data_IF_927774229178
#
_entry.id   IF_927774229178
#
_cell.length_a   1.000
_cell.length_b   1.000
_cell.length_c   1.000
_cell.angle_alpha   90.00
_cell.angle_beta   90.00
_cell.angle_gamma   90.00
#
_symmetry.space_group_name_H-M   'P 1'
#
loop_
_entity.id
_entity.type
_entity.pdbx_description
1 polymer ?
#
# COMPACT_ATOMS: atom_id res chain seq x y z
N UNK A 1 2.55 -3.51 2.20
CA UNK A 1 2.04 -4.76 1.90
C UNK A 1 2.26 -5.19 3.75
N UNK A 2 1.59 -6.35 4.02
CA UNK A 2 1.14 -6.49 5.07
C UNK A 2 2.05 -7.69 5.62
N UNK A 3 3.12 -7.81 6.79
CA UNK A 3 4.11 -8.78 7.20
C UNK A 3 4.44 -9.82 6.85
N UNK A 4 3.47 -10.67 6.45
CA UNK A 4 3.59 -12.17 6.26
C UNK A 4 4.17 -12.03 4.96
N UNK A 5 3.35 -11.05 3.93
CA UNK A 5 3.68 -11.12 2.16
C UNK A 5 5.44 -10.58 2.50
N UNK A 6 5.39 -9.77 3.17
CA UNK A 6 7.00 -8.73 3.19
C UNK A 6 8.23 -9.98 3.75
N UNK A 7 7.87 -10.59 5.05
CA UNK A 7 8.66 -11.86 5.48
C UNK A 7 8.40 -12.78 3.86
N UNK A 8 7.73 -13.52 3.33
CA UNK A 8 7.43 -14.67 2.16
C UNK A 8 8.29 -14.52 1.39
N UNK A 9 8.40 -12.61 1.19
CA UNK A 9 9.20 -12.23 -0.24
C UNK A 9 10.76 -12.18 0.17
N UNK A 10 10.96 -11.38 1.41
CA UNK A 10 12.45 -11.91 1.83
C UNK A 10 13.05 -13.31 1.69
N UNK A 11 12.18 -14.12 2.15
CA UNK A 11 12.60 -15.28 2.51
C UNK A 11 12.41 -15.95 1.31
N UNK A 12 11.95 -15.99 0.25
CA UNK A 12 11.91 -16.36 -1.23
C UNK A 12 13.42 -15.70 -1.83
N UNK A 13 13.71 -14.10 -1.85
CA UNK A 13 14.91 -13.82 -2.33
C UNK A 13 15.84 -14.42 -1.75
N UNK A 14 16.22 -14.38 -0.23
CA UNK A 14 16.94 -14.84 0.56
C UNK A 14 17.28 -16.51 0.14
N UNK A 15 16.60 -17.12 -0.24
CA UNK A 15 16.51 -18.50 -0.35
C UNK A 15 17.36 -18.23 -1.94
N UNK A 16 16.69 -17.73 -2.60
CA UNK A 16 17.67 -17.58 -4.19
C UNK A 16 18.73 -16.93 -4.45
N UNK A 17 18.91 -16.39 -3.70
CA UNK A 17 20.40 -16.02 -3.53
C UNK A 17 21.69 -16.72 -3.04
N UNK A 18 21.42 -17.06 -1.61
CA UNK A 18 21.98 -17.74 0.00
C UNK A 18 21.68 -19.49 0.01
N UNK A 19 20.47 -19.83 -0.41
CA UNK A 19 19.88 -21.25 -0.32
C UNK A 19 20.91 -22.18 -1.11
N UNK A 20 21.30 -22.20 -1.95
CA UNK A 20 22.87 -23.02 -2.50
C UNK A 20 22.97 -23.44 -1.16
N UNK A 21 24.16 -22.35 -0.46
CA UNK A 21 25.22 -22.89 0.18
C UNK A 21 24.55 -22.95 1.46
N UNK A 22 23.71 -22.33 1.90
CA UNK A 22 22.47 -21.84 3.61
C UNK A 22 21.98 -22.72 3.98
N UNK A 23 21.23 -23.39 2.77
CA UNK A 23 20.05 -24.06 3.03
C UNK A 23 18.99 -23.24 3.49
N UNK A 24 17.94 -23.78 4.44
CA UNK A 24 16.62 -23.23 5.61
C UNK A 24 16.84 -21.76 5.48
N UNK A 25 18.12 -22.00 6.08
CA UNK A 25 18.99 -20.71 7.29
C UNK A 25 18.41 -18.96 6.18
N UNK A 26 19.01 -19.83 4.80
CA UNK A 26 18.73 -18.34 3.75
C UNK A 26 17.60 -17.58 3.79
N UNK A 27 16.26 -18.21 3.65
CA UNK A 27 14.84 -18.22 4.12
C UNK A 27 14.69 -17.74 5.20
N UNK A 28 15.16 -18.42 6.15
CA UNK A 28 14.92 -17.82 7.32
C UNK A 28 15.67 -16.09 7.59
N UNK A 29 17.18 -15.85 7.17
CA UNK A 29 17.70 -14.82 7.29
C UNK A 29 16.48 -14.02 6.45
N UNK A 30 16.34 -14.17 5.16
CA UNK A 30 15.31 -13.52 4.51
C UNK A 30 14.20 -13.00 4.93
N UNK A 31 13.66 -14.06 5.59
CA UNK A 31 12.04 -13.41 6.10
C UNK A 31 12.43 -12.44 7.28
N UNK A 32 13.35 -12.59 8.14
CA UNK A 32 13.37 -11.59 9.12
C UNK A 32 14.38 -10.06 8.91
N UNK A 33 15.43 -10.08 7.64
CA UNK A 33 15.52 -9.08 7.05
C UNK A 33 14.18 -7.92 6.66
N UNK A 34 13.75 -9.10 6.04
CA UNK A 34 12.04 -8.71 5.32
C UNK A 34 10.92 -7.87 5.82
N UNK A 35 11.16 -8.15 7.35
CA UNK A 35 10.17 -7.42 8.21
C UNK A 35 11.22 -6.41 8.79
N UNK A 36 12.20 -6.12 8.79
CA UNK A 36 12.94 -5.07 9.33
C UNK A 36 12.80 -3.89 9.06
N UNK A 37 12.46 -3.28 7.81
CA UNK A 37 11.83 -1.84 7.32
C UNK A 37 10.84 -1.47 7.70
N UNK A 38 9.78 -2.06 8.21
CA UNK A 38 8.51 -1.78 8.86
C UNK A 38 8.44 -1.88 10.04
N UNK A 39 9.15 -1.99 10.70
CA UNK A 39 9.68 -1.78 12.24
C UNK A 39 9.57 -0.34 12.65
N UNK A 40 9.80 0.24 11.94
CA UNK A 40 9.67 1.77 11.64
C UNK A 40 8.60 2.31 12.44
N UNK A 41 7.18 1.59 12.43
CA UNK A 41 5.81 1.64 13.27
C UNK A 41 6.41 1.55 14.69
N UNK A 42 7.21 1.40 15.15
CA UNK A 42 7.35 1.57 16.92
C UNK A 42 8.08 3.07 17.00
N UNK A 43 8.35 3.71 16.06
CA UNK A 43 8.78 5.05 16.36
C UNK A 43 7.60 5.81 16.18
N UNK A 44 7.58 6.64 17.17
CA UNK A 44 6.48 7.77 17.07
C UNK A 44 7.30 9.60 16.77
N UNK A 45 6.60 9.94 15.62
CA UNK A 45 7.44 11.42 15.27
C UNK A 45 6.45 12.43 15.77
N UNK A 46 5.86 12.12 16.86
CA UNK A 46 5.17 13.50 17.22
C UNK A 46 3.75 13.78 17.57
N UNK A 47 2.97 12.45 17.27
CA UNK A 47 1.38 12.59 16.84
C UNK A 47 0.91 11.73 15.95
N UNK A 48 -0.54 11.61 15.50
CA UNK A 48 -1.43 10.56 14.50
C UNK A 48 -1.06 11.04 13.08
N UNK A 49 -0.64 11.85 13.06
CA UNK A 49 -0.55 12.46 11.51
C UNK A 49 0.50 12.13 10.97
N UNK A 50 1.99 12.61 12.09
CA UNK A 50 3.03 12.77 11.70
C UNK A 50 3.48 10.63 11.61
N UNK A 51 3.41 10.45 12.75
CA UNK A 51 3.43 8.54 12.74
C UNK A 51 3.01 8.27 11.17
N UNK A 52 1.46 8.41 11.35
CA UNK A 52 0.98 8.24 9.71
C UNK A 52 1.78 8.82 8.29
N UNK A 53 2.34 9.56 8.20
CA UNK A 53 2.89 10.42 7.14
C UNK A 53 4.44 10.40 6.90
N UNK A 54 5.02 10.03 8.05
CA UNK A 54 6.37 9.77 8.31
C UNK A 54 6.41 8.20 8.24
N UNK A 55 6.41 7.08 8.44
CA UNK A 55 5.79 5.47 8.26
C UNK A 55 6.58 5.11 6.76
N UNK A 56 7.06 4.22 6.62
CA UNK A 56 7.77 4.32 5.16
C UNK A 56 8.81 5.36 4.33
N UNK A 57 9.44 6.09 5.28
CA UNK A 57 10.24 7.30 4.96
C UNK A 57 11.63 6.78 4.96
N UNK A 58 12.62 7.23 6.22
CA UNK A 58 14.06 6.87 6.12
C UNK A 58 14.36 5.28 5.97
N UNK A 59 13.19 4.55 7.02
CA UNK A 59 13.56 3.07 6.81
C UNK A 59 13.44 2.19 5.52
N UNK A 60 12.86 2.93 4.46
CA UNK A 60 12.18 2.17 3.12
C UNK A 60 13.38 3.24 1.92
N UNK A 61 14.06 3.69 2.16
CA UNK A 61 14.76 4.62 1.57
C UNK A 61 15.87 4.00 0.97
N UNK A 62 16.31 3.63 -0.19
CA UNK A 62 16.69 2.75 -1.04
C UNK A 62 18.54 3.24 -0.88
N UNK A 63 18.80 4.18 -0.58
CA UNK A 63 20.06 5.00 0.20
C UNK A 63 20.26 4.33 1.20
N UNK A 64 19.49 4.04 2.29
CA UNK A 64 19.76 3.86 3.36
C UNK A 64 20.05 2.39 3.76
N UNK A 65 18.90 1.77 2.28
CA UNK A 65 19.24 0.30 2.49
C UNK A 65 20.73 0.01 1.71
N UNK A 66 21.37 1.11 1.31
CA UNK A 66 22.39 0.54 0.22
C UNK A 66 23.94 0.54 1.42
N UNK A 67 23.50 1.70 2.03
CA UNK A 67 24.55 1.77 3.01
C UNK A 67 24.14 0.73 4.31
N UNK A 68 23.21 0.18 4.62
CA UNK A 68 23.00 -0.60 6.13
C UNK A 68 23.09 -2.15 5.50
N UNK A 69 23.36 -2.21 4.00
CA UNK A 69 23.40 -3.75 3.72
C UNK A 69 24.84 -4.37 3.71
N UNK A 70 25.83 -3.32 3.53
CA UNK A 70 27.09 -3.76 3.82
C UNK A 70 27.36 -4.26 5.63
N UNK A 71 26.56 -3.45 6.86
CA UNK A 71 27.21 -3.46 7.69
C UNK A 71 26.01 -5.12 8.13
N UNK A 72 24.89 -5.16 8.33
CA UNK A 72 24.22 -6.65 8.19
C UNK A 72 24.57 -7.65 7.75
N UNK A 73 25.23 -7.71 6.38
CA UNK A 73 25.84 -8.04 5.36
C UNK A 73 27.17 -9.15 6.17
N UNK A 74 28.03 -8.24 6.89
CA UNK A 74 29.12 -8.49 7.61
C UNK A 74 28.84 -8.83 8.46
N UNK A 75 27.59 -8.38 9.72
CA UNK A 75 27.08 -9.37 10.61
C UNK A 75 26.75 -10.70 10.42
N UNK A 76 25.75 -11.00 9.48
CA UNK A 76 25.58 -12.23 9.25
C UNK A 76 26.01 -13.22 8.57
N UNK A 77 27.46 -12.56 7.95
CA UNK A 77 28.52 -13.03 7.32
C UNK A 77 29.63 -13.89 8.44
N UNK A 78 29.90 -13.21 9.21
CA UNK A 78 30.76 -13.59 10.45
C UNK A 78 30.30 -14.33 11.48
N UNK A 79 29.08 -14.54 11.65
CA UNK A 79 27.81 -15.82 12.10
C UNK A 79 28.04 -17.05 10.98
N UNK A 80 28.19 -16.95 10.08
CA UNK A 80 28.52 -18.05 9.25
C UNK A 80 29.44 -18.13 8.08
N UNK A 81 30.41 -17.98 8.83
CA UNK A 81 31.99 -17.53 8.07
C UNK A 81 32.12 -19.31 7.74
N UNK A 82 31.52 -20.61 8.61
CA UNK A 82 32.51 -21.60 8.22
C UNK A 82 31.56 -22.11 6.85
N UNK A 83 30.50 -21.54 6.27
CA UNK A 83 29.43 -21.86 5.41
C UNK A 83 29.43 -21.75 3.86
N UNK A 84 31.49 -21.17 3.81
CA UNK A 84 31.58 -20.92 3.28
C UNK A 84 30.70 -19.96 1.58
N UNK A 85 29.88 -18.87 2.60
CA UNK A 85 28.78 -17.72 1.92
C UNK A 85 29.90 -16.51 1.60
N UNK A 86 30.55 -16.28 0.58
CA UNK A 86 31.06 -15.42 0.93
C UNK A 86 30.49 -13.51 1.41
N UNK A 87 31.47 -12.59 1.96
CA UNK A 87 30.39 -10.86 2.32
C UNK A 87 30.09 -10.30 1.29
N UNK A 88 30.31 -10.50 -0.44
CA UNK A 88 29.75 -10.06 -1.14
C UNK A 88 28.17 -10.70 -1.79
N UNK A 89 27.96 -11.92 -1.41
CA UNK A 89 26.83 -12.59 -1.54
C UNK A 89 25.88 -12.29 -0.44
N UNK A 90 26.07 -12.43 1.23
CA UNK A 90 25.25 -11.75 1.60
C UNK A 90 25.28 -10.11 1.60
N UNK A 91 26.15 -9.28 1.38
CA UNK A 91 25.60 -8.18 1.27
C UNK A 91 24.86 -7.87 -0.19
N UNK A 92 24.67 -8.62 -0.88
CA UNK A 92 23.49 -8.50 -1.82
C UNK A 92 22.62 -9.64 -1.58
N UNK A 93 22.44 -10.20 -0.94
CA UNK A 93 21.20 -10.38 -0.32
C UNK A 93 20.54 -9.75 0.41
N UNK A 94 20.79 -9.27 2.14
CA UNK A 94 20.56 -8.06 2.35
C UNK A 94 19.86 -6.62 1.69
N UNK A 95 20.93 -6.53 0.45
CA UNK A 95 20.58 -5.32 -0.19
C UNK A 95 19.45 -5.87 -1.12
N UNK A 96 18.87 -6.71 -1.49
CA UNK A 96 18.00 -7.09 -2.33
C UNK A 96 16.42 -7.29 -1.46
N UNK A 97 16.79 -7.99 -0.57
CA UNK A 97 15.49 -8.30 0.44
C UNK A 97 14.39 -7.13 0.84
N UNK A 98 15.98 -5.67 1.09
CA UNK A 98 15.40 -4.66 1.76
C UNK A 98 14.75 -3.93 0.80
N UNK A 99 15.73 -3.96 -0.59
CA UNK A 99 15.02 -3.12 -1.88
C UNK A 99 13.69 -3.90 -2.14
N UNK A 100 13.37 -4.75 -2.24
CA UNK A 100 12.58 -5.80 -3.17
C UNK A 100 11.65 -5.16 -1.71
N UNK A 101 11.57 -5.06 -0.76
CA UNK A 101 10.61 -4.84 0.40
C UNK A 101 9.88 -3.07 0.51
N UNK A 102 10.96 -2.27 0.17
CA UNK A 102 10.66 -0.97 -0.82
C UNK A 102 9.91 -0.60 -1.94
N UNK A 103 10.04 -1.57 -3.07
CA UNK A 103 9.70 -1.76 -4.01
C UNK A 103 8.02 -2.40 -4.14
N UNK A 104 7.93 -3.27 -3.18
CA UNK A 104 6.55 -3.70 -3.53
C UNK A 104 5.45 -3.07 -2.35
N UNK A 105 6.59 -1.89 -0.98
CA UNK A 105 5.75 -1.17 -0.71
C UNK A 105 5.07 -0.31 -1.59
N UNK A 106 5.91 0.38 -2.33
CA UNK A 106 5.53 1.29 -3.36
C UNK A 106 4.59 0.92 -4.38
N UNK A 107 4.14 -0.10 -4.21
CA UNK A 107 3.28 -0.78 -5.23
C UNK A 107 1.94 -0.42 -4.91
N UNK A 108 1.90 -0.62 -3.58
CA UNK A 108 0.59 -0.35 -2.76
C UNK A 108 0.17 1.48 -2.47
N UNK A 109 -0.75 1.81 -2.13
CA UNK A 109 -1.18 3.19 -1.66
C UNK A 109 -0.60 3.92 -1.17
N UNK A 110 -0.03 3.36 -0.60
CA UNK A 110 0.56 4.06 1.05
C UNK A 110 1.54 5.18 1.19
N UNK A 111 2.36 5.29 -0.58
CA UNK A 111 3.16 5.98 -0.10
C UNK A 111 4.68 5.94 0.63
N UNK A 112 5.44 5.62 -0.22
CA UNK A 112 6.78 5.03 0.04
C UNK A 112 8.00 5.66 -0.30
N UNK A 113 8.50 6.15 0.37
CA UNK A 113 9.97 7.71 0.22
C UNK A 113 11.17 6.81 -0.40
N UNK A 114 10.88 6.05 -1.50
CA UNK A 114 12.32 5.57 -1.62
C UNK A 114 13.74 6.25 -2.56
N UNK A 115 13.89 7.62 -2.54
CA UNK A 115 14.43 8.06 -3.05
C UNK A 115 15.06 9.39 -1.56
N UNK A 116 14.75 8.66 -0.66
CA UNK A 116 15.17 9.59 0.22
C UNK A 116 17.19 9.50 0.30
N UNK A 117 17.95 10.93 0.63
CA UNK A 117 17.36 11.59 1.02
C UNK A 117 17.53 13.00 -0.17
N UNK A 118 17.93 11.96 -1.65
CA UNK A 118 17.84 12.86 -2.65
C UNK A 118 16.31 13.83 -3.32
N UNK A 119 15.53 12.80 -3.29
CA UNK A 119 13.99 13.29 -3.49
C UNK A 119 13.12 13.49 -2.45
N UNK A 120 12.24 14.10 -1.97
CA UNK A 120 11.38 13.86 -0.58
C UNK A 120 9.67 13.31 -1.26
N UNK A 121 9.53 12.57 -2.51
CA UNK A 121 8.52 11.84 -3.23
C UNK A 121 8.37 10.46 -2.39
N UNK A 122 6.59 10.42 -2.27
CA UNK A 122 5.84 9.51 -1.49
C UNK A 122 5.63 8.51 -2.72
N UNK A 123 6.07 7.13 -3.18
CA UNK A 123 5.77 6.60 -4.79
C UNK A 123 4.71 5.94 -3.72
N UNK A 124 3.39 5.76 -4.52
CA UNK A 124 2.25 4.91 -3.61
C UNK A 124 1.28 4.13 -5.01
N UNK A 125 1.68 3.81 -6.26
CA UNK A 125 0.91 2.91 -7.06
C UNK A 125 -0.13 2.83 -7.40
N UNK A 126 -0.44 2.35 -5.82
CA UNK A 126 -1.57 1.57 -6.01
C UNK A 126 -2.48 0.31 -6.41
N UNK A 127 -1.42 -0.30 -7.12
CA UNK A 127 -2.09 -1.67 -8.11
C UNK A 127 -1.73 -2.63 -7.06
N UNK A 128 -1.34 -3.09 -6.13
CA UNK A 128 -1.84 -4.09 -5.26
C UNK A 128 -2.62 -3.93 -3.53
N UNK A 129 -3.67 -4.34 -3.47
CA UNK A 129 -4.19 -4.38 -1.64
C UNK A 129 -2.74 -4.81 -1.08
N UNK A 130 -2.93 -4.25 0.32
CA UNK A 130 -1.94 -4.50 1.36
C UNK A 130 -2.39 -5.97 1.67
N UNK A 131 -2.75 -7.04 1.03
CA UNK A 131 -3.14 -8.15 1.77
C UNK A 131 -3.57 -9.22 0.52
N UNK A 132 -2.75 -9.38 -0.25
CA UNK A 132 -2.66 -9.65 -1.81
C UNK A 132 -2.45 -11.62 -1.83
N UNK A 133 -3.25 -12.33 -1.09
CA UNK A 133 -3.10 -14.16 -1.43
C UNK A 133 -2.75 -14.70 -2.87
N UNK A 134 -2.64 -13.64 -4.31
CA UNK A 134 -2.57 -14.05 -5.05
C UNK A 134 -1.09 -13.77 -5.60
N UNK A 135 -0.83 -12.83 -4.78
CA UNK A 135 0.75 -12.09 -4.74
C UNK A 135 1.55 -13.44 -3.77
N UNK A 136 1.41 -13.49 -2.50
CA UNK A 136 1.64 -14.34 -1.31
C UNK A 136 1.76 -15.77 -1.73
N UNK A 137 0.65 -16.39 -2.52
CA UNK A 137 0.68 -17.78 -1.78
C UNK A 137 1.69 -18.24 -2.92
N UNK A 138 2.26 -18.26 -4.11
CA UNK A 138 3.06 -18.86 -5.24
C UNK A 138 4.57 -18.34 -4.44
N UNK A 139 4.75 -17.15 -3.51
CA UNK A 139 5.96 -17.62 -2.43
C UNK A 139 5.73 -18.39 -1.51
N UNK A 140 5.28 -18.44 -0.73
CA UNK A 140 5.12 -19.80 0.28
C UNK A 140 4.64 -21.08 0.11
N UNK A 141 4.00 -21.23 -1.83
CA UNK A 141 4.01 -22.39 -2.32
C UNK A 141 5.58 -22.72 -2.77
N UNK A 142 5.86 -22.00 -3.12
CA UNK A 142 7.88 -21.81 -3.54
C UNK A 142 8.94 -21.87 -2.22
N UNK A 143 8.51 -21.85 -1.64
CA UNK A 143 9.41 -21.54 -0.07
C UNK A 143 9.00 -22.78 0.26
N UNK A 144 7.92 -23.58 0.35
CA UNK A 144 7.44 -24.57 1.48
C UNK A 144 7.81 -26.07 -0.01
N UNK A 145 7.86 -25.82 -0.58
CA UNK A 145 7.82 -26.52 -1.69
C UNK A 145 9.71 -26.89 -1.76
N UNK A 146 10.52 -25.50 -1.96
CA UNK A 146 12.16 -25.89 -1.82
C UNK A 146 12.55 -25.91 -0.76
N UNK A 147 12.02 -26.00 0.41
CA UNK A 147 12.07 -26.40 2.09
C UNK A 147 11.40 -28.26 2.67
N UNK A 148 10.93 -28.51 1.85
CA UNK A 148 10.25 -29.87 1.74
C UNK A 148 11.06 -30.72 0.35
N UNK A 149 11.63 -29.97 -0.42
CA UNK A 149 12.30 -30.96 -1.36
C UNK A 149 14.07 -30.89 -0.53
N UNK A 150 14.65 -32.42 -0.75
CA UNK A 150 16.01 -32.60 -0.48
C UNK A 150 16.97 -31.45 -1.37
N UNK A 151 17.44 -31.07 -0.48
CA UNK A 151 18.41 -29.74 -0.84
C UNK A 151 19.06 -30.09 -2.43
N UNK A 152 19.10 -28.81 -3.62
CA UNK A 152 19.93 -29.18 -4.79
C UNK A 152 19.03 -28.49 -5.83
N UNK A 153 19.03 -28.52 -6.97
CA UNK A 153 18.40 -27.70 -8.01
C UNK A 153 16.96 -27.45 -8.01
N UNK A 154 16.06 -28.34 -7.64
CA UNK A 154 14.56 -29.14 -7.71
C UNK A 154 13.93 -27.61 -6.88
N UNK A 155 14.50 -27.70 -5.41
CA UNK A 155 14.68 -26.85 -4.41
C UNK A 155 14.80 -25.29 -5.05
N UNK A 156 15.61 -24.86 -5.76
CA UNK A 156 16.21 -23.64 -6.31
C UNK A 156 14.90 -23.45 -7.13
N UNK A 157 14.74 -24.18 -8.23
CA UNK A 157 13.43 -24.18 -9.04
C UNK A 157 12.08 -23.92 -8.48
N UNK A 158 11.80 -24.51 -7.10
CA UNK A 158 10.32 -24.29 -6.81
C UNK A 158 10.39 -22.81 -6.11
N UNK A 159 11.34 -22.34 -6.00
CA UNK A 159 11.54 -20.98 -4.88
C UNK A 159 11.77 -19.62 -6.26
N UNK A 160 12.49 -19.76 -7.04
CA UNK A 160 12.14 -19.27 -8.43
C UNK A 160 11.12 -18.78 -9.16
N UNK A 161 10.43 -20.24 -9.26
CA UNK A 161 8.88 -20.44 -9.75
C UNK A 161 7.76 -18.95 -8.77
N UNK A 162 8.01 -19.66 -7.74
CA UNK A 162 7.18 -18.78 -7.26
C UNK A 162 7.21 -17.46 -6.81
N UNK A 163 8.81 -16.74 -7.04
CA UNK A 163 9.43 -15.20 -7.19
C UNK A 163 8.79 -14.68 -8.27
N UNK A 164 9.12 -15.66 -9.69
CA UNK A 164 8.53 -15.29 -10.84
C UNK A 164 6.78 -14.99 -10.94
N UNK A 165 6.06 -15.78 -10.79
CA UNK A 165 4.83 -15.73 -10.62
C UNK A 165 4.40 -14.78 -9.80
N UNK A 166 4.94 -14.30 -8.91
CA UNK A 166 4.78 -13.04 -8.02
C UNK A 166 5.26 -11.92 -9.00
N UNK A 167 5.98 -12.11 -9.46
CA UNK A 167 6.51 -10.84 -9.98
C UNK A 167 5.32 -11.07 -11.11
N UNK A 168 5.40 -11.68 -12.06
CA UNK A 168 4.64 -11.69 -13.01
C UNK A 168 3.10 -11.13 -12.69
N UNK A 169 2.93 -11.57 -11.81
CA UNK A 169 1.42 -10.91 -10.82
C UNK A 169 1.54 -9.18 -10.73
N UNK A 170 2.69 -9.14 -10.17
CA UNK A 170 2.94 -7.18 -9.86
C UNK A 170 2.62 -6.95 -10.84
N UNK A 171 3.06 -7.12 -12.20
CA UNK A 171 2.85 -6.93 -13.87
C UNK A 171 1.71 -6.53 -14.54
N UNK A 172 1.20 -7.64 -14.17
CA UNK A 172 -0.57 -8.13 -14.45
C UNK A 172 -0.86 -6.85 -13.78
N UNK A 173 -1.31 -6.50 -12.54
CA UNK A 173 -1.76 -5.48 -11.54
C UNK A 173 -1.82 -4.19 -12.43
N UNK A 174 -0.43 -3.83 -12.41
CA UNK A 174 -0.22 -2.59 -13.36
C UNK A 174 -0.60 -2.53 -14.48
N UNK A 175 -0.76 -3.52 -15.33
CA UNK A 175 -1.45 -2.87 -16.61
C UNK A 175 -2.67 -3.43 -16.80
N UNK A 176 -3.47 -4.31 -15.64
CA UNK A 176 -5.30 -4.28 -14.84
C UNK A 176 -5.42 -3.01 -14.60
N UNK A 177 -4.62 -2.02 -14.01
CA UNK A 177 -4.93 -0.46 -13.60
C UNK A 177 -5.01 0.19 -14.63
N UNK A 178 -3.84 0.25 -15.14
CA UNK A 178 -4.14 0.97 -16.51
C UNK A 178 -5.03 1.11 -17.28
N UNK A 179 -5.61 -0.03 -17.71
CA UNK A 179 -6.68 -0.69 -18.25
C UNK A 179 -8.07 0.25 -17.64
N UNK A 180 -7.90 0.23 -16.52
CA UNK A 180 -9.13 0.62 -15.36
C UNK A 180 -9.29 2.20 -15.56
N UNK A 181 -7.96 2.89 -15.47
CA UNK A 181 -7.48 4.23 -15.70
C UNK A 181 -8.50 5.04 -16.58
N UNK A 182 -8.31 4.25 -18.30
CA UNK A 182 -8.16 4.76 -19.19
C UNK A 182 -10.32 4.89 -19.38
N UNK A 183 -11.08 3.14 -18.80
CA UNK A 183 -12.12 2.98 -18.56
C UNK A 183 -13.02 4.17 -17.82
N UNK A 184 -12.16 4.37 -16.56
CA UNK A 184 -13.06 5.65 -15.41
C UNK A 184 -12.51 7.01 -16.20
N UNK A 185 -11.66 7.24 -16.89
CA UNK A 185 -11.66 8.42 -17.43
C UNK A 185 -12.67 8.72 -18.70
N UNK A 186 -12.83 7.96 -19.57
CA UNK A 186 -14.11 7.54 -20.66
C UNK A 186 -15.45 7.99 -20.01
N UNK A 187 -15.54 7.13 -18.96
CA UNK A 187 -17.14 7.22 -18.40
C UNK A 187 -17.30 8.28 -17.72
N UNK A 188 -16.19 9.60 -17.11
CA UNK A 188 -16.45 10.36 -16.79
C UNK A 188 -16.20 11.37 -17.64
N UNK A 189 -15.80 11.71 -18.63
CA UNK A 189 -15.94 12.39 -19.94
C UNK A 189 -16.81 12.38 -20.55
N UNK A 190 -17.71 11.18 -20.73
CA UNK A 190 -19.34 10.90 -21.67
C UNK A 190 -20.30 11.72 -20.58
N UNK A 191 -19.81 11.67 -19.39
CA UNK A 191 -20.93 12.42 -18.22
C UNK A 191 -20.47 13.83 -18.39
N UNK A 192 -19.88 14.23 -19.15
CA UNK A 192 -19.14 15.80 -19.25
C UNK A 192 -18.59 16.10 -17.61
N UNK A 193 -18.38 15.01 -17.01
CA UNK A 193 -17.44 15.47 -15.79
C UNK A 193 -15.70 15.51 -15.68
N UNK A 194 -15.16 17.30 -15.67
CA UNK A 194 -13.39 17.10 -15.99
C UNK A 194 -13.20 16.72 -14.26
N UNK A 195 -12.53 15.62 -14.28
CA UNK A 195 -11.74 15.45 -12.92
C UNK A 195 -10.27 16.16 -12.88
N UNK A 196 -9.90 16.79 -11.86
CA UNK A 196 -8.18 16.80 -11.83
C UNK A 196 -7.61 15.85 -11.68
N UNK A 197 -8.25 14.72 -10.92
CA UNK A 197 -7.15 13.70 -10.80
C UNK A 197 -8.30 12.45 -10.35
N UNK A 198 -7.85 11.36 -11.13
CA UNK A 198 -8.34 9.96 -10.97
C UNK A 198 -7.55 8.86 -10.14
N UNK A 199 -7.95 8.83 -9.11
CA UNK A 199 -7.11 6.84 -8.75
C UNK A 199 -7.74 5.78 -9.07
N UNK A 200 -7.23 4.91 -9.27
CA UNK A 200 -7.84 3.53 -9.78
C UNK A 200 -7.23 2.48 -8.18
N UNK A 201 -7.70 2.05 -7.79
CA UNK A 201 -7.16 1.10 -6.56
C UNK A 201 -7.78 -0.39 -6.44
N UNK A 202 -7.24 -1.52 -6.53
CA UNK A 202 -7.59 -2.35 -6.24
C UNK A 202 -8.45 -2.78 -5.12
N UNK A 203 -10.01 -3.53 -5.12
CA UNK A 203 -10.42 -3.58 -3.97
C UNK A 203 -9.67 -4.99 -3.51
N UNK A 204 -9.90 -4.92 -1.96
CA UNK A 204 -9.21 -6.08 -1.17
C UNK A 204 -9.10 -7.71 -1.79
N UNK A 205 -8.03 -7.67 -2.03
CA UNK A 205 -7.81 -9.48 -2.30
C UNK A 205 -8.15 -9.87 -3.42
N UNK A 206 -8.08 -9.08 -4.33
CA UNK A 206 -8.62 -8.66 -6.08
C UNK A 206 -8.20 -7.75 -6.80
N UNK A 207 -7.12 -8.37 -7.58
CA UNK A 207 -6.81 -7.36 -9.06
C UNK A 207 -7.72 -7.24 -10.46
N UNK A 208 -8.90 -7.78 -10.10
CA UNK A 208 -10.11 -8.05 -11.14
C UNK A 208 -11.14 -6.59 -10.69
N UNK A 209 -11.37 -6.86 -9.67
CA UNK A 209 -12.48 -5.85 -8.92
C UNK A 209 -12.18 -4.62 -8.51
N UNK A 210 -11.69 -3.33 -9.54
CA UNK A 210 -11.07 -2.17 -9.07
C UNK A 210 -12.24 -1.24 -8.57
N UNK A 211 -11.26 -0.05 -8.04
CA UNK A 211 -12.29 0.96 -7.08
C UNK A 211 -11.45 2.37 -7.83
N UNK A 212 -12.56 3.20 -8.65
CA UNK A 212 -12.08 4.35 -8.91
C UNK A 212 -12.56 5.52 -7.67
N UNK A 213 -11.88 6.43 -8.05
CA UNK A 213 -12.09 7.44 -7.16
C UNK A 213 -11.79 8.63 -8.11
N UNK A 214 -12.56 10.07 -8.59
CA UNK A 214 -12.18 11.33 -9.18
C UNK A 214 -12.61 12.26 -8.16
N UNK A 215 -11.65 13.10 -8.41
CA UNK A 215 -11.53 14.24 -7.95
C UNK A 215 -12.25 15.62 -8.76
N UNK A 216 -13.30 16.23 -8.73
CA UNK A 216 -13.57 17.36 -9.49
C UNK A 216 -12.63 18.49 -8.77
N UNK A 217 -12.31 19.07 -7.65
CA UNK A 217 -10.94 19.83 -7.66
C UNK A 217 -10.49 18.91 -5.85
N UNK A 218 -9.38 19.19 -5.21
CA UNK A 218 -9.23 18.57 -4.54
C UNK A 218 -9.61 19.19 -2.87
N UNK A 219 -10.16 18.28 -2.83
CA UNK A 219 -11.03 18.47 -1.31
C UNK A 219 -12.89 18.70 -1.44
N UNK A 220 -13.03 19.36 -2.95
CA UNK A 220 -13.88 19.63 -3.25
C UNK A 220 -15.05 18.42 -3.24
N UNK A 221 -16.27 17.98 -3.96
CA UNK A 221 -16.81 16.95 -4.29
C UNK A 221 -16.21 15.81 -5.18
N UNK A 222 -16.17 14.38 -5.21
CA UNK A 222 -15.50 13.78 -5.51
C UNK A 222 -16.69 12.39 -6.19
N UNK A 223 -16.21 11.59 -6.97
CA UNK A 223 -17.01 10.50 -7.24
C UNK A 223 -16.34 8.85 -6.80
N UNK A 224 -16.95 8.20 -6.68
CA UNK A 224 -16.66 6.84 -6.76
C UNK A 224 -17.30 5.78 -6.92
N UNK A 225 -16.45 4.56 -7.47
CA UNK A 225 -17.18 3.54 -8.27
C UNK A 225 -16.54 2.57 -8.61
N UNK A 226 -16.97 1.39 -9.24
CA UNK A 226 -16.27 0.06 -8.90
C UNK A 226 -16.16 -0.20 -10.71
N UNK A 227 -15.46 -0.82 -11.03
CA UNK A 227 -15.30 -1.63 -12.47
C UNK A 227 -14.41 -3.10 -12.24
N UNK A 228 -15.39 -3.67 -12.72
CA UNK A 228 -14.66 -5.29 -12.76
C UNK A 228 -14.16 -5.70 -14.15
N UNK A 229 -12.88 -5.76 -14.29
CA UNK A 229 -11.99 -6.14 -15.56
C UNK A 229 -12.78 -7.95 -16.43
N UNK A 230 -12.81 -6.80 -17.57
CA UNK A 230 -13.25 -8.28 -18.61
C UNK A 230 -15.15 -8.04 -18.35
N UNK A 231 -15.51 -6.93 -17.81
CA UNK A 231 -17.32 -7.00 -17.54
C UNK A 231 -18.25 -6.50 -18.62
N UNK A 232 -17.53 -5.81 -19.55
CA UNK A 232 -18.05 -5.52 -20.95
C UNK A 232 -18.87 -4.27 -20.23
N UNK A 233 -19.27 -3.31 -19.13
CA UNK A 233 -20.14 -2.88 -18.06
C UNK A 233 -19.45 -1.55 -17.67
N UNK A 234 -19.87 -0.24 -18.12
CA UNK A 234 -19.87 1.06 -17.70
C UNK A 234 -19.97 1.06 -16.23
N UNK A 235 -18.30 1.52 -15.47
CA UNK A 235 -18.91 2.16 -14.17
C UNK A 235 -19.68 2.92 -13.39
N UNK A 236 -20.46 2.05 -12.76
CA UNK A 236 -21.55 3.41 -11.84
C UNK A 236 -20.62 4.27 -10.92
N UNK A 237 -20.61 5.51 -11.09
CA UNK A 237 -20.18 6.72 -10.22
C UNK A 237 -20.92 7.46 -9.42
N UNK A 238 -20.61 7.49 -8.42
CA UNK A 238 -21.71 7.91 -7.64
C UNK A 238 -21.32 9.24 -6.53
N UNK A 239 -21.43 10.39 -6.66
CA UNK A 239 -21.14 11.61 -5.99
C UNK A 239 -21.09 11.71 -4.74
N UNK A 240 -20.30 12.29 -3.98
CA UNK A 240 -20.10 12.36 -2.83
C UNK A 240 -19.73 13.53 -2.10
N UNK A 241 -20.11 14.53 -1.69
CA UNK A 241 -20.08 15.85 -1.18
C UNK A 241 -18.64 16.26 0.14
N UNK A 242 -18.10 17.44 -0.43
CA UNK A 242 -17.07 17.39 0.26
C UNK A 242 -17.44 18.82 0.94
N UNK A 243 -16.29 19.35 2.25
CA UNK A 243 -16.50 20.66 2.75
C UNK A 243 -15.11 21.31 3.02
N UNK A 244 -14.44 21.67 1.76
CA UNK A 244 -13.42 22.18 1.77
C UNK A 244 -13.00 23.46 2.69
N UNK A 245 -14.31 24.67 2.52
CA UNK A 245 -14.38 25.61 3.13
C UNK A 245 -14.10 25.58 4.61
N UNK A 246 -14.57 24.64 5.30
CA UNK A 246 -14.37 24.01 7.16
C UNK A 246 -12.25 24.13 7.40
N UNK A 247 -11.52 23.84 6.44
CA UNK A 247 -10.03 24.01 6.57
C UNK A 247 -9.86 25.58 6.27
N UNK A 248 -10.57 26.23 5.72
CA UNK A 248 -9.91 27.95 5.35
C UNK A 248 -9.22 28.05 6.96
N UNK A 249 -10.15 28.48 8.17
CA UNK A 249 -9.32 28.74 9.01
C UNK A 249 -8.32 28.09 9.98
N UNK A 250 -7.82 26.95 8.97
CA UNK A 250 -7.31 25.74 9.92
C UNK A 250 -6.16 25.45 8.72
N UNK A 251 -5.70 26.32 7.43
CA UNK A 251 -4.80 26.55 6.35
C UNK A 251 -3.49 26.30 6.82
N UNK A 252 -3.34 27.34 8.12
CA UNK A 252 -1.99 27.59 8.89
C UNK A 252 -1.29 26.42 9.61
N UNK A 253 -2.34 25.45 10.14
CA UNK A 253 -1.83 24.28 10.93
C UNK A 253 -1.04 23.41 10.00
N UNK A 254 -0.28 22.91 11.31
CA UNK A 254 0.74 21.58 10.33
C UNK A 254 0.00 20.62 10.60
N UNK A 255 -1.05 19.75 11.06
CA UNK A 255 -1.61 18.87 10.89
C UNK A 255 -2.32 18.60 9.16
N UNK A 256 -2.89 20.14 8.95
CA UNK A 256 -3.92 20.19 7.60
C UNK A 256 -2.91 20.40 6.58
N UNK A 257 -1.82 20.83 6.84
CA UNK A 257 -0.32 21.23 5.88
C UNK A 257 0.25 19.58 5.06
N UNK A 258 0.10 18.75 6.12
CA UNK A 258 0.38 17.48 6.15
C UNK A 258 0.07 16.63 5.70
N UNK A 259 -1.35 16.67 6.07
CA UNK A 259 -2.17 15.67 5.19
C UNK A 259 -2.60 16.16 3.92
N UNK A 260 -3.27 17.55 3.61
CA UNK A 260 -3.12 17.82 2.25
C UNK A 260 -1.78 17.63 1.30
N UNK A 261 -0.65 17.80 2.04
CA UNK A 261 0.54 17.13 0.60
C UNK A 261 0.43 15.85 0.63
N UNK A 262 0.46 14.95 2.13
CA UNK A 262 0.90 13.56 2.09
C UNK A 262 -0.46 12.67 1.12
N UNK A 263 -1.80 13.24 1.28
CA UNK A 263 -3.04 13.01 0.52
C UNK A 263 -3.03 12.73 -1.14
N UNK A 264 -2.00 13.66 -1.68
CA UNK A 264 -1.74 13.95 -3.22
C UNK A 264 -2.91 14.55 -3.88
N UNK A 265 -3.63 15.70 -3.08
CA UNK A 265 -5.14 15.55 -2.93
C UNK A 265 -6.59 14.49 -3.29
N UNK A 266 -6.24 13.93 -2.56
CA UNK A 266 -7.44 12.65 -2.87
C UNK A 266 -7.88 12.80 -1.17
N UNK A 267 -8.40 14.10 -0.69
CA UNK A 267 -9.05 13.54 0.49
C UNK A 267 -10.41 14.35 0.65
N UNK A 268 -11.19 14.10 1.56
CA UNK A 268 -12.63 14.93 1.86
C UNK A 268 -12.61 15.43 3.08
N UNK A 269 -13.31 16.13 2.90
CA UNK A 269 -13.36 17.15 4.69
C UNK A 269 -14.90 17.14 4.91
N UNK A 270 -15.03 17.20 5.59
CA UNK A 270 -16.67 16.65 6.79
C UNK A 270 -16.65 17.34 8.35
N UNK A 271 -17.80 16.79 8.59
CA UNK A 271 -17.97 17.23 10.10
C UNK A 271 -18.38 15.98 10.65
N UNK A 272 -17.66 15.61 11.49
CA UNK A 272 -18.12 14.63 12.58
C UNK A 272 -18.47 14.72 13.85
N UNK A 273 -19.56 14.86 14.32
CA UNK A 273 -20.28 16.05 15.36
C UNK A 273 -19.69 17.27 15.51
N UNK A 274 -19.10 17.69 16.13
CA UNK A 274 -18.51 18.77 16.01
C UNK A 274 -16.98 19.34 15.73
N UNK A 275 -16.44 18.15 15.44
CA UNK A 275 -15.21 18.08 14.85
C UNK A 275 -14.91 18.04 13.46
N UNK A 276 -13.67 18.74 12.62
CA UNK A 276 -13.19 19.53 11.27
C UNK A 276 -12.85 17.48 11.09
N UNK A 277 -13.01 16.85 10.33
CA UNK A 277 -12.39 15.82 9.57
C UNK A 277 -11.83 15.83 8.37
N UNK A 278 -10.80 15.62 8.15
CA UNK A 278 -10.16 15.60 7.08
C UNK A 278 -10.18 13.80 6.67
N UNK A 279 -10.43 13.13 6.00
CA UNK A 279 -10.72 11.37 5.58
C UNK A 279 -9.42 12.09 3.98
N UNK A 280 -8.98 10.55 4.33
CA UNK A 280 -7.84 10.29 3.17
C UNK A 280 -8.51 9.21 2.19
N UNK A 281 -8.68 9.59 1.21
CA UNK A 281 -9.55 8.89 0.09
C UNK A 281 -9.27 7.75 -0.74
N UNK A 282 -7.96 7.72 -0.39
CA UNK A 282 -6.71 6.75 -1.13
C UNK A 282 -7.10 4.93 -0.46
N UNK A 283 -7.53 5.55 0.79
CA UNK A 283 -7.43 3.80 1.41
C UNK A 283 -8.99 3.99 2.47
N UNK A 284 -9.77 2.71 1.91
CA UNK A 284 -11.17 2.35 1.86
C UNK A 284 -12.14 2.83 1.33
N UNK A 285 -13.04 2.82 1.20
CA UNK A 285 -14.48 2.93 0.89
C UNK A 285 -15.55 3.88 1.08
N UNK A 286 -16.66 4.17 0.72
CA UNK A 286 -17.40 4.78 0.78
C UNK A 286 -18.33 3.92 1.45
N UNK A 287 -19.11 4.21 2.33
CA UNK A 287 -19.07 5.28 3.48
C UNK A 287 -17.76 4.58 4.63
N UNK A 288 -16.98 4.10 4.82
CA UNK A 288 -15.91 3.97 5.97
C UNK A 288 -14.69 3.71 5.25
N UNK A 289 -14.37 4.73 5.33
CA UNK A 289 -12.22 4.90 5.03
C UNK A 289 -11.67 4.43 6.17
N UNK A 290 -10.26 4.30 5.99
CA UNK A 290 -9.03 3.79 6.54
C UNK A 290 -8.97 4.50 7.98
N UNK A 291 -8.38 5.89 7.04
CA UNK A 291 -7.74 7.39 7.63
C UNK A 291 -9.04 8.32 7.81
N UNK A 292 -9.07 9.07 8.75
CA UNK A 292 -9.88 10.06 8.80
C UNK A 292 -9.36 11.00 10.36
N UNK A 293 -8.93 12.06 10.58
CA UNK A 293 -8.16 12.63 11.33
C UNK A 293 -9.08 14.13 11.19
N UNK A 294 -9.35 14.52 12.50
CA UNK A 294 -9.85 15.21 13.52
C UNK A 294 -8.73 16.98 13.88
N UNK A 295 -8.99 17.34 12.94
CA UNK A 295 -8.27 18.94 12.63
C UNK A 295 -8.20 19.81 13.11
N UNK A 296 -9.54 20.17 13.67
CA UNK A 296 -10.14 21.50 14.35
C UNK A 296 -11.59 20.98 14.77
N UNK A 297 -12.00 22.04 15.28
CA UNK A 297 -13.18 21.97 16.23
C UNK A 297 -14.46 22.91 16.11
N UNK A 298 -15.66 22.90 15.66
CA UNK A 298 -16.54 24.25 15.77
C UNK A 298 -16.82 23.78 17.57
N UNK A 299 -16.60 25.44 17.44
CA UNK A 299 -16.81 25.96 18.57
C UNK A 299 -17.69 27.31 18.30
N UNK A 300 -19.15 27.61 18.96
CA UNK A 300 -20.20 28.77 18.30
C UNK A 300 -20.29 29.28 17.23
N UNK A 301 -20.14 28.21 16.21
CA UNK A 301 -20.11 28.88 15.02
C UNK A 301 -18.86 28.92 14.22
N UNK A 302 -18.05 29.22 14.95
CA UNK A 302 -16.31 29.42 14.26
C UNK A 302 -15.85 28.10 14.33
N UNK A 303 -14.54 28.15 13.85
CA UNK A 303 -13.59 26.71 13.48
C UNK A 303 -12.34 27.17 14.43
N UNK A 304 -11.93 26.18 15.35
CA UNK A 304 -10.43 26.22 16.06
C UNK A 304 -9.60 25.20 15.42
N UNK A 305 -8.46 25.66 15.71
CA UNK A 305 -7.71 24.34 15.50
C UNK A 305 -7.79 23.52 17.18
N UNK A 306 -7.72 22.41 16.91
CA UNK A 306 -7.51 21.42 18.14
C UNK A 306 -6.19 20.42 17.89
N UNK A 307 -5.41 19.64 18.74
CA UNK A 307 -4.74 18.53 18.11
C UNK A 307 -5.38 17.29 17.45
N UNK A 308 -4.64 17.07 16.46
CA UNK A 308 -5.04 15.93 15.87
C UNK A 308 -5.06 14.82 16.16
N UNK A 309 -6.34 14.00 16.10
CA UNK A 309 -6.29 12.70 16.79
C UNK A 309 -7.48 11.88 15.85
N UNK A 310 -6.88 11.00 15.37
CA UNK A 310 -7.49 9.73 14.83
C UNK A 310 -8.97 9.89 15.08
N UNK A 311 -10.29 9.56 13.72
CA UNK A 311 -11.16 9.94 14.15
C UNK A 311 -11.24 8.38 13.55
N UNK A 312 -12.82 7.87 14.04
CA UNK A 312 -13.14 6.59 14.03
C UNK A 312 -14.30 6.67 13.23
N UNK A 313 -14.31 6.48 11.93
CA UNK A 313 -15.19 5.97 10.93
C UNK A 313 -15.89 4.55 11.29
N UNK A 314 -17.33 4.18 11.66
CA UNK A 314 -18.19 3.07 11.76
C UNK A 314 -17.58 2.38 10.59
N UNK A 315 -16.97 1.06 10.81
CA UNK A 315 -16.43 -0.13 9.92
C UNK A 315 -17.23 -0.93 9.74
N UNK A 316 -18.14 -0.95 8.73
CA UNK A 316 -18.96 -2.22 8.37
C UNK A 316 -17.84 -3.58 8.85
N UNK A 317 -18.66 -4.76 9.39
CA UNK A 317 -17.87 -5.94 9.58
C UNK A 317 -17.51 -6.47 8.40
N UNK A 318 -16.25 -7.02 8.20
CA UNK A 318 -15.60 -7.74 7.14
C UNK A 318 -16.31 -8.37 6.01
N UNK A 319 -17.01 -9.62 6.52
CA UNK A 319 -17.60 -10.46 5.80
C UNK A 319 -18.86 -10.25 5.05
N UNK A 320 -18.84 -8.89 5.90
CA UNK A 320 -20.23 -8.14 4.87
C UNK A 320 -19.87 -7.03 4.00
N UNK A 321 -18.48 -6.54 3.78
CA UNK A 321 -18.06 -5.67 3.11
C UNK A 321 -17.72 -6.57 2.05
N UNK A 322 -16.89 -7.92 1.92
CA UNK A 322 -16.54 -9.11 0.98
C UNK A 322 -17.74 -9.75 0.45
N UNK A 323 -18.62 -9.59 1.28
CA UNK A 323 -20.18 -10.36 0.14
C UNK A 323 -20.66 -9.33 -0.33
N UNK A 324 -20.66 -8.12 -0.08
CA UNK A 324 -20.96 -6.72 -0.64
C UNK A 324 -19.90 -6.69 -2.08
N UNK A 325 -18.59 -6.89 -2.47
CA UNK A 325 -17.72 -6.57 -3.34
C UNK A 325 -17.36 -7.89 -3.82
N UNK A 326 -18.21 -9.13 -3.48
CA UNK A 326 -18.93 -10.04 -4.47
C UNK A 326 -19.74 -10.29 -5.07
N UNK A 327 -20.73 -9.76 -4.36
CA UNK A 327 -22.11 -9.08 -5.29
C UNK A 327 -22.00 -8.24 -6.69
N UNK A 328 -21.00 -7.26 -6.14
CA UNK A 328 -20.45 -6.22 -6.80
C UNK A 328 -19.85 -6.66 -8.27
N UNK A 329 -18.94 -7.33 -7.90
CA UNK A 329 -17.82 -8.32 -9.29
C UNK A 329 -18.93 -8.72 -9.94
N UNK A 330 -20.08 -9.37 -9.64
CA UNK A 330 -20.49 -10.09 -10.46
C UNK A 330 -21.93 -9.46 -10.70
N UNK A 331 -21.95 -8.08 -10.87
CA UNK A 331 -22.73 -6.70 -11.49
C UNK A 331 -24.18 -7.00 -10.38
N UNK A 332 -24.26 -7.49 -9.25
CA UNK A 332 -25.57 -7.06 -8.23
C UNK A 332 -25.25 -5.98 -7.71
N UNK A 333 -26.44 -5.45 -7.55
CA UNK A 333 -27.17 -3.92 -6.61
C UNK A 333 -26.75 -4.54 -5.07
N UNK A 334 -25.86 -3.56 -4.57
CA UNK A 334 -25.23 -3.60 -2.93
C UNK A 334 -25.37 -2.32 -2.30
N UNK A 335 -25.28 -2.19 -1.18
CA UNK A 335 -26.14 -1.58 0.35
C UNK A 335 -25.26 -0.31 0.95
N UNK A 336 -23.77 -1.20 0.29
CA UNK A 336 -22.65 -0.08 1.39
C UNK A 336 -21.68 0.65 0.14
N UNK A 337 -21.59 0.02 -1.05
CA UNK A 337 -20.57 0.05 -2.26
C UNK A 337 -21.45 1.02 -3.02
N UNK A 338 -20.56 1.82 -4.18
CA UNK A 338 -21.15 2.18 -5.14
C UNK A 338 -20.93 1.28 -6.25
N UNK A 339 -21.64 0.39 -6.24
CA UNK A 339 -21.97 -0.70 -7.41
C UNK A 339 -23.55 -0.19 -7.90
#
# INVERSE_FOLDING_TARGET
MDSVTQAALGSAVGGAVLGRRLGWRAFAWGAGLGTLPDLDVLLSYGGPVADFVFHRGASHAIAVHTLAAPLLGAVAWRLHRARGVGLAQWVLAVWLVLVTHALLDAVTIYGTRLLLPFADEAVGLGSLFIIDPLYTLPLLVGIAAALAGRVGLRARRWNLTGLALSTLYVGWSIVAQQHVLNVAEAALAERGIEPEHVLVTPAPFSTVLWRIVAMTAPGDDYYEGYYTVGSGREPHLTRFPSRPELLRPLAATPAVRRLRAFTDGYYAVGLQGDSVVITDLRMGAAPAYAFAFAVGQREDGTIVPMPDVAATAPRPPLDRILGEMLACARGRPVALIAC
#
